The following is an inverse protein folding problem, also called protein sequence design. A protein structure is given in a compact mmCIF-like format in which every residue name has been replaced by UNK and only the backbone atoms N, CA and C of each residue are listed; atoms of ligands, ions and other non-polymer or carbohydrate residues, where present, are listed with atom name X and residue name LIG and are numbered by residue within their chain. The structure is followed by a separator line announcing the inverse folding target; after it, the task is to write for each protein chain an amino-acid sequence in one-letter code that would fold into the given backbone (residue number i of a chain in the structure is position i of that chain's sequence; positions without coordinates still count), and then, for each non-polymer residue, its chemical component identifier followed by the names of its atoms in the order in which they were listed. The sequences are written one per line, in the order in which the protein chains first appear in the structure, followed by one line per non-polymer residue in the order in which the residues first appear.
data_IF_896473199673
#
_entry.id   IF_896473199673
#
_cell.length_a   1.000
_cell.length_b   1.000
_cell.length_c   1.000
_cell.angle_alpha   90.00
_cell.angle_beta   90.00
_cell.angle_gamma   90.00
#
_symmetry.space_group_name_H-M   'P 1'
#
loop_
_entity.id
_entity.type
_entity.pdbx_description
1 polymer ?
#
# COMPACT_ATOMS: atom_id res chain seq x y z
N UNK A 1 13.68 -24.99 -4.32
CA UNK A 1 14.02 -26.28 -4.85
C UNK A 1 15.81 -26.28 -5.08
N UNK A 2 16.16 -27.20 -4.14
CA UNK A 2 17.63 -26.86 -4.73
C UNK A 2 18.18 -27.27 -6.30
N UNK A 3 19.62 -26.55 -6.33
CA UNK A 3 20.40 -26.80 -7.16
C UNK A 3 20.29 -28.27 -8.23
N UNK A 4 21.18 -29.15 -7.83
CA UNK A 4 20.68 -30.67 -7.75
C UNK A 4 19.11 -31.21 -7.97
N UNK A 5 18.17 -30.45 -7.36
CA UNK A 5 16.97 -31.45 -8.04
C UNK A 5 16.31 -30.18 -9.25
N UNK A 6 16.89 -29.51 -9.46
CA UNK A 6 16.42 -28.82 -10.81
C UNK A 6 17.27 -29.61 -12.08
N UNK A 7 18.63 -30.10 -11.68
CA UNK A 7 19.24 -30.54 -12.71
C UNK A 7 18.34 -32.16 -13.32
N UNK A 8 18.27 -32.58 -11.83
CA UNK A 8 16.88 -33.90 -12.13
C UNK A 8 16.37 -34.12 -12.52
N UNK A 9 15.56 -33.04 -12.58
CA UNK A 9 14.24 -32.66 -13.35
C UNK A 9 14.13 -32.57 -14.84
N UNK A 10 15.43 -32.10 -14.73
CA UNK A 10 16.10 -31.23 -16.25
C UNK A 10 16.26 -32.92 -17.07
N UNK A 11 17.05 -33.63 -16.43
CA UNK A 11 17.43 -34.75 -17.03
C UNK A 11 16.19 -35.96 -17.11
N UNK A 12 14.90 -35.93 -16.22
CA UNK A 12 13.89 -36.57 -16.34
C UNK A 12 13.02 -35.97 -17.62
N UNK A 13 13.31 -34.44 -17.87
CA UNK A 13 12.45 -34.15 -19.32
C UNK A 13 13.45 -34.27 -19.85
N UNK A 14 13.94 -34.33 -20.09
CA UNK A 14 15.19 -34.99 -21.45
C UNK A 14 15.08 -36.26 -21.57
N UNK A 15 15.03 -37.17 -21.17
CA UNK A 15 15.27 -38.67 -21.26
C UNK A 15 13.49 -39.30 -21.50
N UNK A 16 12.47 -37.65 -21.11
CA UNK A 16 11.01 -38.08 -21.30
C UNK A 16 10.47 -37.90 -23.03
N UNK A 17 11.05 -37.03 -23.58
CA UNK A 17 11.30 -36.56 -25.01
C UNK A 17 12.28 -37.47 -26.15
N UNK A 18 12.79 -38.46 -25.86
CA UNK A 18 13.62 -39.02 -26.43
C UNK A 18 14.77 -38.31 -27.05
N UNK A 19 15.52 -39.51 -28.15
CA UNK A 19 16.20 -39.49 -28.93
C UNK A 19 16.72 -37.74 -29.33
N UNK A 20 15.62 -37.22 -30.02
CA UNK A 20 16.25 -35.64 -30.40
C UNK A 20 16.14 -34.80 -29.26
N UNK A 21 16.26 -35.03 -28.08
CA UNK A 21 16.64 -34.30 -27.10
C UNK A 21 17.69 -34.57 -26.32
N UNK A 22 18.49 -35.84 -26.97
CA UNK A 22 19.85 -36.19 -26.35
C UNK A 22 21.29 -35.12 -26.12
N UNK A 23 21.22 -34.03 -27.34
CA UNK A 23 21.70 -33.01 -26.78
C UNK A 23 21.78 -32.01 -26.31
N UNK A 24 20.61 -31.56 -25.58
CA UNK A 24 20.09 -31.36 -24.42
C UNK A 24 21.02 -31.05 -23.17
N UNK A 25 21.81 -29.98 -22.40
CA UNK A 25 22.81 -30.70 -21.13
C UNK A 25 21.24 -30.18 -20.36
N UNK A 26 21.42 -31.00 -19.39
CA UNK A 26 19.94 -31.12 -18.30
C UNK A 26 20.68 -29.64 -17.31
N UNK A 27 21.85 -29.86 -17.25
CA UNK A 27 22.58 -28.89 -15.84
C UNK A 27 22.87 -27.16 -16.70
N UNK A 28 22.94 -27.18 -17.88
CA UNK A 28 22.58 -26.38 -18.37
C UNK A 28 21.16 -25.13 -18.55
N UNK A 29 20.26 -26.34 -18.78
CA UNK A 29 18.95 -25.86 -18.72
C UNK A 29 18.43 -25.42 -16.95
N UNK A 30 19.01 -26.42 -16.24
CA UNK A 30 19.18 -26.12 -14.74
C UNK A 30 19.22 -24.66 -14.15
N UNK A 31 20.71 -24.66 -14.79
CA UNK A 31 21.04 -22.65 -14.79
C UNK A 31 20.00 -22.45 -15.30
N UNK A 32 19.72 -22.08 -16.76
CA UNK A 32 18.59 -20.83 -16.67
C UNK A 32 17.39 -21.05 -16.36
N UNK A 33 17.14 -22.06 -15.65
CA UNK A 33 15.59 -22.26 -14.98
C UNK A 33 16.04 -21.50 -13.38
N UNK A 34 17.17 -21.42 -13.18
CA UNK A 34 17.60 -20.80 -11.46
C UNK A 34 17.62 -19.76 -11.99
N UNK A 35 18.40 -19.53 -12.96
CA UNK A 35 19.21 -17.58 -13.31
C UNK A 35 17.28 -16.96 -13.52
N UNK A 36 16.78 -17.29 -14.14
CA UNK A 36 15.04 -16.59 -14.99
C UNK A 36 14.39 -17.47 -14.17
N UNK A 37 14.11 -17.21 -12.92
CA UNK A 37 13.05 -18.00 -11.79
C UNK A 37 11.81 -17.00 -11.93
N UNK A 38 10.77 -17.22 -11.84
CA UNK A 38 9.39 -16.86 -11.71
C UNK A 38 8.97 -17.02 -13.08
N UNK A 39 8.23 -18.07 -13.82
CA UNK A 39 8.19 -18.07 -15.64
C UNK A 39 6.80 -16.86 -15.53
N UNK A 40 5.98 -16.45 -14.74
CA UNK A 40 4.68 -15.77 -15.02
C UNK A 40 4.79 -14.41 -13.90
N UNK A 41 4.02 -13.63 -14.12
CA UNK A 41 3.51 -12.22 -13.45
C UNK A 41 2.55 -12.96 -11.66
N UNK A 42 1.99 -14.13 -12.31
CA UNK A 42 1.64 -15.19 -11.34
C UNK A 42 2.32 -15.93 -10.23
N UNK A 43 3.44 -16.48 -10.79
CA UNK A 43 4.18 -16.78 -9.79
C UNK A 43 4.89 -15.85 -9.21
N UNK A 44 4.75 -14.82 -9.43
CA UNK A 44 5.83 -13.70 -8.90
C UNK A 44 4.82 -13.44 -7.83
N UNK A 45 3.30 -12.93 -8.00
CA UNK A 45 2.44 -12.23 -7.38
C UNK A 45 2.09 -13.52 -5.60
N UNK A 46 2.12 -14.83 -6.44
CA UNK A 46 2.06 -15.79 -5.43
C UNK A 46 3.22 -15.91 -4.38
N UNK A 47 4.96 -15.90 -4.45
CA UNK A 47 5.77 -15.79 -3.89
C UNK A 47 5.93 -14.74 -2.92
N UNK A 48 5.44 -13.33 -3.69
CA UNK A 48 5.84 -11.92 -2.51
C UNK A 48 4.67 -12.41 -1.80
N UNK A 49 2.90 -12.65 -2.40
CA UNK A 49 1.97 -12.80 -1.19
C UNK A 49 2.33 -13.39 0.06
N UNK A 50 3.24 -14.71 0.09
CA UNK A 50 3.67 -15.84 0.94
C UNK A 50 4.60 -14.45 2.30
N UNK A 51 5.54 -13.61 1.27
CA UNK A 51 6.11 -12.92 2.13
C UNK A 51 5.41 -11.87 2.55
N UNK A 52 4.91 -11.19 2.58
CA UNK A 52 4.49 -10.14 2.93
C UNK A 52 3.13 -11.01 4.00
N UNK A 53 2.35 -11.69 3.53
CA UNK A 53 1.83 -12.47 4.81
C UNK A 53 2.43 -13.00 6.20
N UNK A 54 3.99 -13.54 5.93
CA UNK A 54 4.83 -14.05 7.06
C UNK A 54 5.45 -12.91 7.80
N UNK A 55 5.47 -11.71 6.71
CA UNK A 55 6.09 -10.17 7.55
C UNK A 55 4.87 -9.82 8.77
N UNK A 56 3.45 -9.85 8.11
CA UNK A 56 2.75 -9.69 8.99
C UNK A 56 1.92 -10.52 10.19
N UNK A 57 2.31 -11.56 9.87
CA UNK A 57 2.35 -12.61 11.45
C UNK A 57 3.90 -12.36 12.18
N UNK A 58 4.48 -11.80 11.69
CA UNK A 58 5.88 -11.72 12.36
C UNK A 58 5.80 -10.64 13.01
N UNK A 59 4.95 -9.63 12.95
CA UNK A 59 4.67 -8.46 13.58
C UNK A 59 3.42 -8.41 14.26
N UNK A 60 2.59 -9.62 14.16
CA UNK A 60 1.40 -9.68 15.68
C UNK A 60 2.76 -10.49 16.53
N UNK A 61 3.72 -11.05 16.46
CA UNK A 61 4.67 -11.43 17.47
C UNK A 61 5.57 -10.30 18.24
N UNK A 62 5.93 -9.93 17.29
CA UNK A 62 7.21 -8.26 17.73
C UNK A 62 6.02 -6.89 17.34
N UNK A 63 5.01 -6.11 17.32
CA UNK A 63 4.37 -5.12 17.44
C UNK A 63 6.10 -4.02 16.66
N UNK A 64 6.79 -3.84 17.32
CA UNK A 64 7.90 -3.16 17.29
C UNK A 64 8.67 -3.11 15.82
N UNK A 65 8.34 -4.13 15.01
CA UNK A 65 9.00 -4.69 13.75
C UNK A 65 7.88 -3.89 12.79
N UNK A 66 9.14 -3.12 12.23
CA UNK A 66 8.01 -2.46 10.76
C UNK A 66 8.69 -2.93 9.42
N UNK A 67 7.93 -2.83 8.72
CA UNK A 67 8.44 -2.87 6.97
C UNK A 67 8.31 -1.83 6.47
N UNK A 68 9.22 -1.70 5.44
CA UNK A 68 9.63 -0.31 4.78
C UNK A 68 8.54 -0.18 2.85
N UNK A 69 8.16 0.27 2.66
CA UNK A 69 7.88 0.67 1.40
C UNK A 69 8.34 1.65 0.71
N UNK A 70 9.17 1.48 -0.22
CA UNK A 70 9.76 2.27 -0.57
C UNK A 70 8.89 2.79 -2.25
N UNK A 71 8.72 4.00 -2.36
CA UNK A 71 8.34 4.66 -3.81
C UNK A 71 9.07 4.30 -4.75
N UNK A 72 8.22 3.94 -6.12
CA UNK A 72 9.31 3.69 -7.14
C UNK A 72 8.24 3.58 -8.36
N UNK A 73 9.06 4.00 -9.35
CA UNK A 73 8.65 4.56 -10.98
C UNK A 73 9.10 4.07 -12.09
N UNK A 74 10.33 3.41 -12.14
CA UNK A 74 11.18 3.22 -12.84
C UNK A 74 12.24 1.88 -12.81
N UNK A 75 12.10 0.91 -13.70
CA UNK A 75 12.73 -0.26 -13.34
C UNK A 75 13.87 -0.35 -12.55
N UNK A 76 14.96 0.25 -13.71
CA UNK A 76 16.30 0.71 -13.09
C UNK A 76 16.46 1.33 -12.08
N UNK A 77 15.96 2.25 -11.45
CA UNK A 77 15.95 3.27 -10.30
C UNK A 77 15.71 1.47 -8.58
N UNK A 78 14.26 0.96 -9.66
CA UNK A 78 14.09 -0.39 -8.48
C UNK A 78 15.21 -1.16 -8.00
N UNK A 79 15.77 -1.66 -9.51
CA UNK A 79 16.58 -2.68 -9.32
C UNK A 79 18.25 -1.88 -8.80
N UNK A 80 18.32 -0.78 -9.00
CA UNK A 80 19.20 -0.05 -7.95
C UNK A 80 19.23 0.32 -6.39
N UNK A 81 18.03 0.33 -6.35
CA UNK A 81 17.72 0.52 -4.95
C UNK A 81 17.49 -0.86 -4.11
N UNK A 82 17.44 -1.80 -4.91
CA UNK A 82 17.43 -3.13 -3.50
C UNK A 82 18.63 -3.90 -3.64
N UNK A 83 19.56 -3.52 -5.09
CA UNK A 83 21.16 -4.13 -5.26
C UNK A 83 21.88 -3.50 -4.09
N UNK A 84 21.51 -2.24 -4.05
CA UNK A 84 22.15 -1.16 -2.74
C UNK A 84 21.68 -1.95 -1.70
N UNK A 85 20.31 -1.43 -1.54
CA UNK A 85 19.88 -2.16 -0.37
C UNK A 85 20.63 -3.87 0.35
N UNK A 86 20.59 -4.50 -0.72
CA UNK A 86 21.06 -6.11 -0.45
C UNK A 86 22.64 -5.52 0.11
N UNK A 87 23.09 -5.13 -0.66
CA UNK A 87 24.87 -4.60 -0.39
C UNK A 87 24.74 -4.32 0.86
N UNK A 88 24.26 -3.54 1.41
CA UNK A 88 24.41 -2.71 2.18
C UNK A 88 23.84 -3.24 4.14
N UNK A 89 22.74 -3.84 3.53
CA UNK A 89 22.19 -4.65 5.10
C UNK A 89 22.12 -6.20 4.73
N UNK A 90 23.07 -6.64 3.60
CA UNK A 90 23.16 -8.16 3.46
C UNK A 90 21.65 -8.90 3.24
N UNK A 91 20.16 -8.30 3.52
CA UNK A 91 19.65 -8.70 3.11
C UNK A 91 18.21 -7.75 1.97
N UNK A 92 16.71 -8.20 2.07
CA UNK A 92 16.32 -7.22 1.53
C UNK A 92 14.79 -7.59 1.34
N UNK A 93 14.90 -8.59 2.72
CA UNK A 93 14.02 -8.30 3.93
C UNK A 93 13.22 -7.38 4.14
N UNK A 94 11.78 -7.64 4.37
CA UNK A 94 11.25 -6.32 4.93
C UNK A 94 11.43 -5.16 4.22
N UNK A 95 11.30 -5.37 2.93
CA UNK A 95 11.58 -4.41 1.80
C UNK A 95 10.42 -4.15 1.16
N UNK A 96 9.43 -3.17 0.15
CA UNK A 96 8.85 -3.45 -0.38
C UNK A 96 8.71 -2.30 -1.43
N UNK A 97 8.30 -2.27 -2.63
CA UNK A 97 7.83 -1.47 -2.93
C UNK A 97 6.61 -0.71 -3.41
N UNK A 98 6.18 0.07 -3.44
CA UNK A 98 4.89 0.86 -3.52
C UNK A 98 4.68 1.41 -4.66
N UNK A 99 3.82 1.65 -5.76
CA UNK A 99 3.67 2.29 -6.97
C UNK A 99 2.41 2.91 -6.77
N UNK A 100 2.72 3.88 -6.60
CA UNK A 100 1.70 5.53 -5.74
C UNK A 100 1.17 5.64 -7.46
N UNK A 101 0.11 6.00 -7.44
CA UNK A 101 -0.97 6.14 -8.72
C UNK A 101 -0.19 8.20 -9.43
N UNK A 102 -0.16 8.79 -8.18
CA UNK A 102 0.70 10.01 -8.62
C UNK A 102 2.14 10.40 -9.27
N UNK A 103 2.84 9.00 -9.04
CA UNK A 103 3.81 8.85 -9.88
C UNK A 103 3.73 8.73 -10.95
N UNK A 104 2.89 7.88 -11.10
CA UNK A 104 2.94 6.93 -12.53
C UNK A 104 1.75 7.93 -13.12
N UNK A 105 0.82 8.90 -12.79
CA UNK A 105 0.24 10.31 -13.79
C UNK A 105 1.33 11.44 -13.92
N UNK A 106 2.08 11.56 -13.11
CA UNK A 106 3.37 12.68 -13.23
C UNK A 106 4.35 12.31 -14.09
N UNK A 107 4.82 10.95 -14.01
CA UNK A 107 6.30 10.70 -14.93
C UNK A 107 5.80 9.23 -16.14
N UNK A 108 4.36 8.28 -15.73
CA UNK A 108 4.49 7.72 -16.84
C UNK A 108 2.84 7.65 -17.53
N UNK A 109 3.09 8.65 -17.57
CA UNK A 109 1.43 8.55 -18.39
C UNK A 109 1.51 9.42 -19.64
N UNK A 110 1.22 8.77 -20.98
CA UNK A 110 1.36 8.85 -22.16
C UNK A 110 1.21 10.17 -22.61
N UNK A 111 -0.02 10.85 -21.61
CA UNK A 111 -0.49 12.47 -22.01
C UNK A 111 0.19 13.38 -21.39
N UNK A 112 1.76 12.91 -21.43
CA UNK A 112 2.28 13.78 -20.28
C UNK A 112 2.50 13.93 -18.75
N UNK A 113 2.98 15.09 -18.19
CA UNK A 113 2.89 14.77 -16.75
C UNK A 113 0.96 15.35 -16.46
N UNK A 114 0.71 14.73 -15.62
CA UNK A 114 -0.83 14.49 -15.14
C UNK A 114 -0.38 15.06 -13.28
N UNK A 115 -1.85 15.63 -12.74
CA UNK A 115 -1.60 15.26 -11.49
C UNK A 115 -2.21 14.52 -10.75
N UNK A 116 -2.55 13.97 -9.60
CA UNK A 116 -3.08 12.88 -8.91
C UNK A 116 -4.56 13.19 -9.11
N UNK A 117 -5.08 12.64 -10.23
CA UNK A 117 -6.45 12.75 -9.99
C UNK A 117 -6.69 11.60 -11.23
N UNK A 118 -6.03 10.41 -11.30
CA UNK A 118 -6.58 8.99 -11.53
C UNK A 118 -7.02 9.27 -13.66
N UNK A 119 -6.33 10.40 -13.92
CA UNK A 119 -6.88 10.80 -15.34
C UNK A 119 -5.65 9.96 -16.16
N UNK A 120 -4.37 9.24 -15.33
CA UNK A 120 -3.70 8.60 -16.26
C UNK A 120 -4.31 6.89 -16.82
N UNK A 121 -3.50 6.35 -17.73
CA UNK A 121 -4.49 5.14 -18.71
C UNK A 121 -4.23 4.40 -17.66
N UNK A 122 -5.28 3.18 -17.71
CA UNK A 122 -5.33 2.07 -16.53
C UNK A 122 -4.43 1.08 -16.69
N UNK A 123 -3.62 1.17 -18.05
CA UNK A 123 -3.00 -0.26 -18.10
C UNK A 123 -1.11 0.47 -17.79
N UNK A 124 -1.39 1.70 -17.29
CA UNK A 124 -0.09 2.40 -16.62
C UNK A 124 0.44 1.78 -15.72
N UNK A 125 0.02 1.39 -14.41
CA UNK A 125 0.19 0.68 -13.38
C UNK A 125 0.91 -0.65 -13.74
N UNK A 126 0.11 -1.60 -14.25
CA UNK A 126 0.05 -2.77 -14.47
C UNK A 126 1.53 -3.05 -15.41
N UNK A 127 2.00 -1.90 -16.77
CA UNK A 127 3.00 -1.96 -17.36
C UNK A 127 4.04 -1.69 -16.39
N UNK A 128 3.88 -0.87 -15.67
CA UNK A 128 5.13 -0.48 -14.73
C UNK A 128 5.48 -1.49 -13.63
N UNK A 129 4.18 -2.46 -13.20
CA UNK A 129 4.86 -3.44 -12.36
C UNK A 129 5.34 -4.43 -13.34
N UNK A 130 5.43 -4.82 -14.55
CA UNK A 130 6.28 -5.82 -15.63
C UNK A 130 7.39 -5.26 -15.24
N UNK A 131 7.23 -4.32 -15.81
CA UNK A 131 8.90 -3.22 -16.34
C UNK A 131 9.91 -3.55 -14.78
N UNK A 132 9.30 -3.16 -13.46
CA UNK A 132 9.56 -3.44 -12.25
C UNK A 132 10.41 -4.93 -11.85
N UNK A 133 9.50 -5.92 -12.12
CA UNK A 133 10.26 -7.31 -12.01
C UNK A 133 10.98 -7.79 -13.00
N UNK A 134 10.68 -7.11 -14.54
CA UNK A 134 11.89 -7.05 -15.14
C UNK A 134 13.01 -7.01 -14.84
N UNK A 135 13.42 -5.74 -14.39
CA UNK A 135 14.72 -5.08 -13.69
C UNK A 135 15.08 -6.18 -12.66
N UNK A 136 13.91 -6.44 -12.04
CA UNK A 136 15.00 -7.06 -10.43
C UNK A 136 15.06 -8.76 -10.92
N UNK A 137 14.52 -9.25 -12.05
CA UNK A 137 14.37 -10.55 -12.43
C UNK A 137 16.22 -10.79 -13.16
N UNK A 138 16.26 -9.59 -13.28
CA UNK A 138 17.88 -9.43 -14.36
C UNK A 138 19.06 -8.95 -13.20
N UNK A 139 18.69 -8.45 -12.24
CA UNK A 139 19.96 -8.48 -11.01
C UNK A 139 19.91 -9.77 -10.50
N UNK A 140 18.75 -10.77 -10.38
CA UNK A 140 19.21 -11.92 -10.01
C UNK A 140 19.72 -12.60 -11.26
N UNK A 141 19.18 -12.73 -12.05
CA UNK A 141 19.96 -13.78 -13.17
C UNK A 141 21.06 -13.02 -13.63
N UNK A 142 21.75 -11.48 -13.50
CA UNK A 142 23.35 -11.54 -13.18
C UNK A 142 24.14 -11.81 -12.52
N UNK A 143 23.71 -12.00 -11.04
CA UNK A 143 24.48 -12.33 -9.65
C UNK A 143 24.42 -13.97 -9.82
N UNK A 144 23.31 -14.70 -9.81
CA UNK A 144 23.24 -16.09 -10.21
C UNK A 144 24.50 -16.31 -10.79
N UNK A 145 24.21 -15.75 -12.03
CA UNK A 145 25.26 -15.76 -13.40
C UNK A 145 26.64 -15.92 -12.93
N UNK A 146 26.90 -14.91 -12.39
CA UNK A 146 28.28 -14.86 -11.51
C UNK A 146 28.67 -16.08 -10.23
N UNK A 147 27.72 -16.17 -9.85
CA UNK A 147 27.81 -17.50 -9.01
C UNK A 147 28.06 -19.07 -9.55
N UNK A 148 27.31 -18.94 -10.61
CA UNK A 148 27.56 -20.09 -11.44
C UNK A 148 28.94 -20.33 -11.68
N UNK A 149 28.98 -19.07 -12.76
CA UNK A 149 30.62 -19.10 -13.11
C UNK A 149 31.88 -19.16 -12.40
N UNK A 150 31.53 -18.58 -10.64
CA UNK A 150 32.57 -19.10 -10.01
C UNK A 150 32.43 -20.76 -9.19
N UNK A 151 31.64 -21.09 -9.61
CA UNK A 151 31.09 -22.44 -9.39
C UNK A 151 32.24 -23.40 -9.99
N UNK A 152 32.20 -22.64 -11.75
CA UNK A 152 32.68 -24.02 -12.50
C UNK A 152 34.03 -23.70 -12.47
N UNK A 153 34.65 -22.36 -12.10
CA UNK A 153 36.06 -21.90 -11.64
C UNK A 153 36.85 -23.00 -10.10
N UNK A 154 35.48 -23.23 -9.32
CA UNK A 154 35.82 -23.98 -8.07
C UNK A 154 36.11 -25.59 -8.85
N UNK A 155 35.50 -25.84 -9.20
CA UNK A 155 35.34 -27.44 -10.24
C UNK A 155 36.39 -27.80 -10.71
N UNK A 156 37.09 -26.61 -11.91
CA UNK A 156 37.63 -26.92 -12.51
C UNK A 156 39.13 -26.62 -11.90
N UNK A 157 39.00 -26.49 -10.82
CA UNK A 157 40.41 -25.92 -10.15
C UNK A 157 40.44 -26.93 -8.95
N UNK A 158 39.57 -28.01 -8.84
CA UNK A 158 39.13 -29.55 -7.86
C UNK A 158 39.09 -28.78 -6.59
N UNK A 159 38.82 -27.63 -6.41
CA UNK A 159 37.94 -27.10 -5.09
C UNK A 159 36.95 -27.58 -4.47
N UNK A 160 36.86 -28.76 -4.21
CA UNK A 160 35.75 -29.39 -3.37
C UNK A 160 34.49 -28.45 -2.33
N UNK A 161 35.08 -27.89 -1.61
CA UNK A 161 34.75 -27.10 -0.33
C UNK A 161 34.13 -25.71 -1.08
N UNK A 162 35.19 -24.93 -1.47
CA UNK A 162 34.82 -23.81 -2.46
C UNK A 162 33.40 -23.85 -3.64
N UNK A 163 33.50 -25.27 -3.83
CA UNK A 163 32.20 -25.74 -5.01
C UNK A 163 31.22 -26.19 -3.96
N UNK A 164 31.36 -26.36 -2.83
CA UNK A 164 30.00 -27.08 -2.20
C UNK A 164 29.38 -26.10 -1.63
N UNK A 165 30.51 -24.44 -1.28
CA UNK A 165 29.82 -23.36 -0.44
C UNK A 165 29.22 -22.82 -1.52
N UNK A 166 29.45 -22.69 -2.76
CA UNK A 166 28.90 -21.98 -3.83
C UNK A 166 27.30 -22.67 -4.30
N UNK A 167 27.16 -24.03 -4.08
CA UNK A 167 26.01 -24.72 -4.44
C UNK A 167 25.11 -24.45 -3.68
N UNK A 168 25.41 -24.47 -1.95
CA UNK A 168 24.23 -24.01 -0.92
C UNK A 168 24.37 -22.44 -1.03
N UNK A 169 25.23 -21.24 -1.29
CA UNK A 169 24.57 -20.53 -1.89
C UNK A 169 23.50 -19.76 -2.77
N UNK A 170 23.82 -20.45 -3.85
CA UNK A 170 22.56 -20.80 -5.02
C UNK A 170 21.02 -21.37 -4.61
N UNK A 171 21.39 -22.48 -3.70
CA UNK A 171 20.43 -22.73 -3.56
C UNK A 171 19.41 -21.85 -2.33
N UNK A 172 20.23 -21.32 -1.43
CA UNK A 172 19.80 -20.63 -0.17
C UNK A 172 19.90 -18.99 -1.21
N UNK A 173 19.80 -18.45 -2.60
CA UNK A 173 19.87 -16.97 -2.75
C UNK A 173 19.01 -16.53 -2.71
N UNK A 174 18.93 -15.23 -1.90
CA UNK A 174 17.47 -14.40 -1.47
C UNK A 174 17.65 -13.62 -2.94
N UNK A 175 16.43 -13.37 -3.39
CA UNK A 175 16.48 -12.86 -4.26
C UNK A 175 15.79 -11.27 -4.26
N UNK A 176 16.47 -10.67 -5.44
CA UNK A 176 15.64 -8.76 -5.12
C UNK A 176 13.86 -8.55 -5.64
N UNK A 177 13.47 -9.58 -6.26
CA UNK A 177 12.10 -9.57 -6.48
C UNK A 177 11.33 -9.47 -4.90
N UNK A 178 11.03 -8.45 -4.41
CA UNK A 178 10.35 -8.11 -3.10
C UNK A 178 8.74 -7.73 -3.68
N UNK A 179 7.96 -8.06 -2.51
CA UNK A 179 6.52 -7.51 -2.66
C UNK A 179 6.03 -5.94 -3.24
N UNK A 180 5.00 -5.89 -4.31
CA UNK A 180 4.64 -4.60 -4.77
C UNK A 180 3.49 -4.29 -4.07
N UNK A 181 3.01 -3.08 -3.66
CA UNK A 181 1.98 -3.05 -3.62
C UNK A 181 1.68 -1.88 -4.27
N UNK A 182 0.12 -2.11 -5.46
CA UNK A 182 0.30 -1.56 -6.70
C UNK A 182 -0.73 -0.65 -6.16
N UNK A 183 -0.95 0.63 -6.27
CA UNK A 183 -2.38 1.46 -6.08
C UNK A 183 -2.81 1.93 -7.37
N UNK A 184 -4.40 1.30 -6.52
CA UNK A 184 -5.76 1.00 -8.01
C UNK A 184 -6.39 2.32 -7.65
N UNK A 185 -5.58 3.24 -7.25
CA UNK A 185 -6.49 4.84 -6.61
C UNK A 185 -7.82 4.07 -6.41
N UNK A 186 -8.95 4.83 -6.60
CA UNK A 186 -10.58 4.71 -6.44
C UNK A 186 -11.10 3.72 -7.02
N UNK A 187 -10.48 2.59 -7.64
CA UNK A 187 -10.78 1.37 -8.69
C UNK A 187 -11.04 2.11 -9.96
N UNK A 188 -10.65 3.24 -10.98
CA UNK A 188 -11.80 3.95 -11.98
C UNK A 188 -12.44 3.24 -12.54
N UNK A 189 -13.54 2.80 -11.94
CA UNK A 189 -15.14 3.14 -11.88
C UNK A 189 -15.78 2.32 -10.72
N UNK A 190 -16.42 1.12 -11.33
CA UNK A 190 -17.48 0.49 -10.78
C UNK A 190 -16.75 -0.66 -9.93
N UNK A 191 -17.50 -1.13 -9.28
CA UNK A 191 -16.83 -2.74 -8.51
C UNK A 191 -16.06 -3.67 -9.97
N UNK A 192 -16.87 -3.75 -10.82
CA UNK A 192 -16.78 -4.88 -12.29
C UNK A 192 -15.61 -3.90 -12.94
N UNK A 193 -15.53 -2.50 -13.19
CA UNK A 193 -14.17 -2.03 -13.39
C UNK A 193 -12.88 -2.63 -12.69
N UNK A 194 -13.29 -1.69 -11.45
CA UNK A 194 -11.92 -2.22 -10.50
C UNK A 194 -11.89 -3.90 -10.20
N UNK A 195 -12.33 -4.73 -10.36
CA UNK A 195 -12.33 -6.28 -10.22
C UNK A 195 -11.44 -6.58 -12.03
N UNK A 196 -11.70 -6.09 -12.80
CA UNK A 196 -11.31 -6.22 -14.48
C UNK A 196 -9.20 -5.83 -14.24
N UNK A 197 -9.42 -4.22 -13.41
CA UNK A 197 -8.37 -3.76 -13.41
C UNK A 197 -7.33 -4.34 -12.16
N UNK A 198 -7.58 -4.90 -11.39
CA UNK A 198 -7.35 -5.68 -10.17
C UNK A 198 -6.99 -7.25 -10.80
N UNK A 199 -7.22 -7.82 -11.43
CA UNK A 199 -6.57 -8.89 -12.46
C UNK A 199 -5.69 -8.61 -13.07
N UNK A 200 -5.78 -7.50 -13.85
CA UNK A 200 -4.54 -6.86 -14.70
C UNK A 200 -3.46 -6.62 -13.72
N UNK A 201 -3.19 -6.08 -12.89
CA UNK A 201 -2.05 -6.05 -11.82
C UNK A 201 -1.79 -7.14 -11.02
N UNK A 202 -2.43 -8.16 -10.88
CA UNK A 202 -2.24 -9.09 -10.16
C UNK A 202 -1.55 -10.14 -10.91
N UNK A 203 -2.19 -10.08 -12.64
CA UNK A 203 -1.62 -11.39 -13.80
C UNK A 203 -0.02 -10.24 -13.90
N UNK A 204 0.27 -9.32 -13.64
CA UNK A 204 1.35 -8.36 -14.32
C UNK A 204 2.76 -8.70 -13.26
N UNK A 205 1.95 -9.10 -11.34
CA UNK A 205 2.87 -9.61 -10.37
C UNK A 205 3.02 -8.65 -9.09
N UNK A 206 1.69 -8.08 -8.85
CA UNK A 206 1.38 -7.40 -7.84
C UNK A 206 0.83 -8.22 -6.91
N UNK A 207 1.50 -8.08 -5.50
CA UNK A 207 0.47 -9.02 -4.37
C UNK A 207 0.11 -8.61 -3.36
N UNK A 208 -0.41 -7.05 -3.87
CA UNK A 208 -1.05 -6.10 -2.74
C UNK A 208 -1.62 -5.40 -3.83
N UNK A 209 -2.59 -4.34 -3.45
CA UNK A 209 -3.41 -3.90 -4.09
C UNK A 209 -3.96 -2.68 -3.01
N UNK A 210 -3.40 -1.49 -3.35
CA UNK A 210 -4.10 -0.46 -2.47
C UNK A 210 -5.51 0.26 -3.02
N UNK A 211 -6.78 0.27 -2.16
CA UNK A 211 -7.60 0.95 -2.87
C UNK A 211 -8.05 1.95 -2.30
N UNK A 212 -8.60 3.43 -2.21
CA UNK A 212 -9.12 3.71 -1.52
C UNK A 212 -10.63 4.67 -1.65
N UNK A 213 -11.46 5.25 -0.89
CA UNK A 213 -13.08 5.46 -0.86
C UNK A 213 -13.55 6.88 -1.53
N UNK A 214 -12.24 7.46 -2.40
CA UNK A 214 -12.54 8.40 -3.21
C UNK A 214 -13.84 8.01 -4.23
N UNK A 215 -14.44 8.84 -4.85
CA UNK A 215 -15.18 8.68 -6.40
C UNK A 215 -13.72 8.63 -7.23
N UNK A 216 -14.12 7.94 -7.98
CA UNK A 216 -12.69 7.63 -9.04
C UNK A 216 -12.85 8.60 -10.29
N UNK A 217 -13.53 9.49 -10.33
CA UNK A 217 -13.77 10.58 -11.75
C UNK A 217 -14.00 11.86 -10.80
N UNK A 218 -13.61 11.60 -9.21
CA UNK A 218 -13.50 13.19 -8.88
C UNK A 218 -12.05 13.13 -7.72
N UNK A 219 -10.93 12.04 -8.06
CA UNK A 219 -10.46 11.33 -7.20
C UNK A 219 -9.67 12.85 -7.13
N UNK A 220 -8.88 13.26 -6.07
CA UNK A 220 -7.75 14.27 -5.89
C UNK A 220 -6.87 13.59 -4.76
N UNK A 221 -5.30 14.29 -4.97
CA UNK A 221 -4.39 13.91 -4.30
C UNK A 221 -4.86 14.22 -2.53
N UNK A 222 -4.86 13.25 -1.47
CA UNK A 222 -4.97 12.94 -0.53
C UNK A 222 -4.57 13.81 0.48
N UNK A 223 -3.78 14.87 0.09
CA UNK A 223 -3.63 16.11 0.56
C UNK A 223 -4.54 17.46 0.72
N UNK A 224 -5.49 17.54 -0.61
CA UNK A 224 -6.07 18.48 -1.28
C UNK A 224 -7.48 18.31 -0.56
N UNK A 225 -7.93 19.66 -0.46
CA UNK A 225 -9.44 19.88 -0.16
C UNK A 225 -10.43 19.34 -1.16
N UNK A 226 -11.81 19.50 -0.47
CA UNK A 226 -12.59 19.17 -1.52
C UNK A 226 -12.84 17.57 -2.04
N UNK A 227 -12.62 16.55 -1.13
CA UNK A 227 -12.17 15.26 -1.59
C UNK A 227 -13.67 14.83 -1.28
N UNK A 228 -14.11 13.63 -2.86
CA UNK A 228 -15.56 13.38 -2.32
C UNK A 228 -15.33 12.03 -2.36
N UNK A 229 -16.10 11.65 -1.61
CA UNK A 229 -16.15 9.94 -0.80
C UNK A 229 -17.27 8.82 -1.60
N UNK A 230 -17.25 7.78 -1.78
CA UNK A 230 -18.22 6.81 -2.26
C UNK A 230 -18.99 6.33 -1.31
N UNK A 231 -20.21 5.78 -0.95
CA UNK A 231 -21.04 4.97 0.18
C UNK A 231 -20.16 4.04 0.83
N UNK A 232 -20.11 3.54 2.01
CA UNK A 232 -19.55 2.63 2.12
C UNK A 232 -20.12 0.90 1.28
N UNK A 233 -21.30 0.60 1.13
CA UNK A 233 -21.51 -0.37 0.23
C UNK A 233 -20.99 -0.51 -1.36
N UNK A 234 -20.74 0.41 -1.99
CA UNK A 234 -19.98 0.95 -2.98
C UNK A 234 -18.62 0.49 -2.97
N UNK A 235 -18.05 1.26 -1.80
CA UNK A 235 -16.00 0.72 -1.71
C UNK A 235 -15.94 -0.62 -0.97
N UNK A 236 -17.08 -0.90 0.01
CA UNK A 236 -17.23 -2.45 0.55
C UNK A 236 -17.22 -3.19 -1.31
N UNK A 237 -17.81 -3.04 -2.05
CA UNK A 237 -18.13 -3.60 -3.23
C UNK A 237 -16.29 -3.83 -4.15
N UNK A 238 -16.23 -2.54 -4.36
CA UNK A 238 -14.55 -2.68 -4.69
C UNK A 238 -13.56 -3.49 -3.64
N UNK A 239 -14.18 -3.21 -2.93
CA UNK A 239 -12.82 -4.18 -2.13
C UNK A 239 -12.95 -5.86 -2.24
N UNK A 240 -14.46 -6.30 -2.44
CA UNK A 240 -14.59 -7.47 -2.56
C UNK A 240 -14.11 -7.70 -3.83
N UNK A 241 -15.02 -7.16 -4.81
CA UNK A 241 -14.28 -7.10 -6.26
C UNK A 241 -12.50 -7.68 -6.56
N UNK A 242 -11.03 -6.32 -5.92
CA UNK A 242 -10.10 -7.15 -4.91
C UNK A 242 -9.79 -8.58 -4.81
N UNK A 243 -10.63 -8.90 -3.58
CA UNK A 243 -11.01 -9.99 -3.12
C UNK A 243 -10.91 -10.67 -4.46
N UNK A 244 -12.43 -10.76 -5.22
CA UNK A 244 -12.77 -12.04 -6.17
C UNK A 244 -11.51 -11.94 -6.80
N UNK A 245 -10.95 -11.27 -7.20
CA UNK A 245 -9.93 -10.89 -8.21
C UNK A 245 -8.18 -11.82 -8.25
N UNK A 246 -8.03 -11.83 -6.89
CA UNK A 246 -6.92 -12.45 -5.72
C UNK A 246 -7.18 -13.70 -5.92
N UNK A 247 -8.60 -14.47 -5.97
CA UNK A 247 -9.09 -15.57 -5.72
C UNK A 247 -8.91 -16.63 -6.92
N UNK A 248 -9.61 -15.81 -8.30
CA UNK A 248 -9.46 -16.64 -9.17
C UNK A 248 -8.27 -16.96 -10.04
N UNK A 249 -7.54 -15.95 -9.28
CA UNK A 249 -6.12 -15.58 -10.26
C UNK A 249 -5.31 -16.87 -8.93
N UNK A 250 -5.74 -17.56 -8.05
CA UNK A 250 -4.94 -18.47 -7.36
C UNK A 250 -4.02 -17.45 -6.58
N UNK A 251 -4.33 -16.71 -5.94
CA UNK A 251 -2.98 -15.70 -4.68
C UNK A 251 -3.98 -15.83 -3.84
N UNK A 252 -4.47 -16.53 -2.93
CA UNK A 252 -5.41 -16.83 -2.30
C UNK A 252 -4.33 -15.92 -0.68
N UNK A 253 -2.96 -16.02 -0.93
CA UNK A 253 -2.38 -15.06 0.08
C UNK A 253 -2.26 -13.34 -0.38
N UNK A 254 -2.95 -13.49 -1.22
CA UNK A 254 -3.34 -11.29 -1.97
C UNK A 254 -3.37 -10.95 -0.63
N UNK A 255 -3.08 -9.63 -0.68
CA UNK A 255 -3.08 -8.28 -0.02
C UNK A 255 -4.16 -7.27 0.00
N UNK A 256 -4.85 -6.75 0.52
CA UNK A 256 -5.40 -5.51 -0.05
C UNK A 256 -5.41 -4.50 1.17
N UNK A 257 -5.13 -3.20 1.28
CA UNK A 257 -4.46 -2.02 1.77
C UNK A 257 -5.85 -1.14 1.74
N UNK A 258 -6.81 -0.80 2.52
CA UNK A 258 -7.86 0.30 2.14
C UNK A 258 -7.06 1.43 3.12
N UNK A 259 -7.46 1.95 1.77
CA UNK A 259 -6.95 3.96 2.33
C UNK A 259 -8.18 4.36 2.63
N UNK A 260 -8.72 5.22 3.57
CA UNK A 260 -9.59 6.33 4.01
C UNK A 260 -9.32 7.34 4.00
N UNK A 261 -9.44 8.01 3.04
CA UNK A 261 -9.41 9.62 2.79
C UNK A 261 -10.91 10.94 3.72
N UNK A 262 -11.69 9.73 4.82
CA UNK A 262 -12.65 10.82 5.27
C UNK A 262 -12.07 11.87 6.51
N UNK A 263 -10.88 11.69 6.89
CA UNK A 263 -10.44 12.45 7.67
C UNK A 263 -10.54 13.88 7.45
N UNK A 264 -9.93 14.10 5.94
CA UNK A 264 -10.17 15.32 5.41
C UNK A 264 -10.83 15.83 4.09
N UNK A 265 -12.29 14.69 4.16
CA UNK A 265 -13.34 14.77 3.00
C UNK A 265 -14.52 15.52 3.28
N UNK A 266 -14.88 16.19 2.89
CA UNK A 266 -15.82 17.17 3.25
C UNK A 266 -17.34 16.66 2.59
N UNK A 267 -17.33 16.17 1.50
CA UNK A 267 -18.22 15.46 0.69
C UNK A 267 -18.36 14.10 0.09
N UNK A 268 -19.58 13.96 0.06
CA UNK A 268 -20.08 12.37 -0.82
C UNK A 268 -20.95 12.12 -1.27
N UNK A 269 -20.89 11.64 -2.61
CA UNK A 269 -21.59 11.38 -4.09
C UNK A 269 -23.05 10.80 -3.54
N UNK A 270 -23.58 10.10 -2.84
CA UNK A 270 -24.51 9.97 -2.36
C UNK A 270 -25.04 9.45 -0.99
N UNK A 271 -26.31 9.29 -0.60
CA UNK A 271 -26.83 8.91 0.42
C UNK A 271 -26.21 7.08 0.68
N UNK A 272 -25.84 6.62 1.66
CA UNK A 272 -25.61 5.20 1.73
C UNK A 272 -26.78 4.49 2.22
N UNK A 273 -26.87 3.30 1.47
CA UNK A 273 -28.03 2.51 1.75
C UNK A 273 -28.38 1.84 3.22
N UNK A 274 -29.31 1.99 3.75
CA UNK A 274 -29.77 1.55 4.85
C UNK A 274 -30.90 0.51 5.18
N UNK A 275 -31.23 -0.75 5.45
CA UNK A 275 -32.33 -1.30 5.26
C UNK A 275 -33.11 -1.06 6.65
N UNK A 276 -32.32 -1.06 8.37
CA UNK A 276 -32.24 -0.69 9.31
C UNK A 276 -31.71 0.03 10.26
N UNK A 277 -32.17 0.68 11.25
CA UNK A 277 -31.85 1.53 12.17
C UNK A 277 -30.47 0.72 13.26
N UNK A 278 -29.37 1.92 13.27
CA UNK A 278 -28.34 1.69 13.27
C UNK A 278 -27.38 0.35 12.36
N UNK A 279 -27.80 0.21 11.18
CA UNK A 279 -26.63 -0.32 9.90
C UNK A 279 -25.79 0.48 9.61
N UNK A 280 -25.08 -0.16 9.00
CA UNK A 280 -23.61 0.15 8.66
C UNK A 280 -23.88 1.73 7.53
N UNK A 281 -25.32 1.22 6.91
CA UNK A 281 -25.63 2.78 6.21
C UNK A 281 -26.60 3.85 6.64
N UNK A 282 -26.98 3.45 8.07
CA UNK A 282 -27.63 4.36 9.14
C UNK A 282 -26.73 5.33 9.35
N UNK A 283 -25.15 4.41 10.05
CA UNK A 283 -24.34 4.69 10.33
C UNK A 283 -23.56 5.99 10.03
N UNK A 284 -23.73 5.75 8.31
CA UNK A 284 -23.09 6.64 7.59
C UNK A 284 -23.59 7.93 7.86
N UNK A 285 -25.06 7.64 6.92
CA UNK A 285 -25.99 8.83 7.01
C UNK A 285 -25.79 9.36 7.95
N UNK A 286 -25.99 9.36 9.31
CA UNK A 286 -25.84 10.00 10.78
C UNK A 286 -25.05 10.92 10.60
N UNK A 287 -23.57 11.16 9.80
CA UNK A 287 -22.59 12.03 9.44
C UNK A 287 -23.13 13.05 9.10
N UNK A 288 -24.15 13.13 7.80
CA UNK A 288 -24.27 14.10 7.02
C UNK A 288 -24.93 15.30 7.28
N UNK A 289 -24.43 16.27 6.75
CA UNK A 289 -25.46 17.75 6.94
C UNK A 289 -26.89 17.41 6.80
N UNK A 290 -27.90 17.39 7.91
CA UNK A 290 -29.39 17.50 7.51
C UNK A 290 -30.55 18.42 7.85
N UNK A 291 -31.47 18.57 7.41
CA UNK A 291 -32.41 19.22 7.71
C UNK A 291 -33.57 18.72 8.75
N UNK A 292 -34.13 19.68 9.62
CA UNK A 292 -35.73 18.65 10.11
C UNK A 292 -36.68 18.67 9.10
N UNK A 293 -37.32 17.23 9.16
CA UNK A 293 -38.43 17.06 8.36
C UNK A 293 -39.91 17.38 9.59
N UNK A 294 -40.80 18.01 9.37
CA UNK A 294 -41.96 18.17 9.76
C UNK A 294 -42.76 16.62 9.34
N UNK A 295 -43.16 16.53 10.67
CA UNK A 295 -43.87 14.92 10.36
C UNK A 295 -43.48 13.78 9.67
N UNK A 296 -44.01 13.13 8.76
CA UNK A 296 -43.17 12.09 8.07
C UNK A 296 -42.75 12.20 6.82
N UNK A 297 -42.08 13.39 6.48
CA UNK A 297 -41.50 13.34 5.32
C UNK A 297 -41.86 13.79 4.18
N UNK A 298 -41.78 13.78 2.85
CA UNK A 298 -42.18 13.27 1.82
C UNK A 298 -41.90 11.42 1.39
N UNK A 299 -42.67 11.33 0.33
CA UNK A 299 -42.29 9.94 -0.36
C UNK A 299 -41.20 9.76 -1.40
N UNK A 300 -40.12 8.80 -0.12
CA UNK A 300 -39.16 8.83 -1.30
C UNK A 300 -38.18 9.70 -0.62
N UNK A 301 -38.49 10.19 0.64
CA UNK A 301 -37.31 11.04 1.46
C UNK A 301 -36.67 9.78 1.78
N UNK A 302 -34.92 9.46 1.99
CA UNK A 302 -34.32 9.63 2.85
C UNK A 302 -34.46 9.62 4.53
N UNK A 303 -35.04 9.05 5.55
CA UNK A 303 -34.95 9.64 6.65
C UNK A 303 -33.84 9.32 7.78
N UNK A 304 -33.70 10.02 8.58
CA UNK A 304 -32.45 9.46 9.13
C UNK A 304 -32.93 9.77 10.71
N UNK A 305 -33.07 9.55 11.78
CA UNK A 305 -33.30 9.21 13.00
C UNK A 305 -31.94 10.13 13.98
N UNK A 306 -32.15 11.13 14.34
CA UNK A 306 -31.16 11.99 15.03
C UNK A 306 -31.48 12.24 16.33
N UNK A 307 -31.00 11.98 17.24
CA UNK A 307 -31.70 12.23 18.47
C UNK A 307 -33.45 12.53 18.59
N UNK A 308 -34.33 11.70 18.34
CA UNK A 308 -35.42 11.30 18.51
C UNK A 308 -35.94 12.42 17.23
N UNK A 309 -35.66 12.94 16.48
CA UNK A 309 -35.79 13.91 15.47
C UNK A 309 -35.76 13.41 14.12
N UNK A 310 -36.66 13.46 12.86
CA UNK A 310 -36.53 13.09 12.15
C UNK A 310 -35.75 13.58 10.67
N UNK A 311 -34.73 13.52 10.40
CA UNK A 311 -33.93 14.35 9.76
C UNK A 311 -33.49 13.61 8.36
N UNK A 312 -33.22 14.94 7.12
CA UNK A 312 -33.68 14.59 6.00
C UNK A 312 -31.81 15.23 5.15
N UNK A 313 -31.19 14.44 4.25
CA UNK A 313 -29.61 14.63 4.22
C UNK A 313 -30.13 15.84 3.17
N UNK A 314 -29.33 16.86 3.15
CA UNK A 314 -29.07 18.12 2.43
C UNK A 314 -28.30 17.90 1.21
N UNK A 315 -29.12 18.19 -0.20
CA UNK A 315 -28.17 17.87 -1.49
C UNK A 315 -27.82 19.28 -1.99
N UNK A 316 -26.55 18.91 -2.30
CA UNK A 316 -26.11 20.63 -2.85
C UNK A 316 -26.73 20.77 -4.27
N UNK A 317 -26.31 22.43 -4.36
CA UNK A 317 -26.42 22.30 -5.84
C UNK A 317 -25.57 21.60 -7.00
N UNK A 318 -24.80 21.21 -6.54
CA UNK A 318 -23.39 20.16 -7.33
C UNK A 318 -24.24 18.70 -7.41
N UNK A 319 -25.09 18.69 -6.35
CA UNK A 319 -25.81 17.01 -6.48
C UNK A 319 -25.19 16.49 -5.26
N UNK A 320 -24.24 16.39 -4.75
CA UNK A 320 -23.06 16.15 -3.63
C UNK A 320 -24.06 16.03 -2.54
N UNK A 321 -23.86 15.44 -1.24
CA UNK A 321 -24.04 15.95 0.05
C UNK A 321 -23.05 16.18 0.76
N UNK A 322 -23.03 16.80 1.81
CA UNK A 322 -21.85 17.67 2.72
C UNK A 322 -22.20 16.45 4.28
N UNK A 323 -20.45 16.33 4.61
CA UNK A 323 -20.55 15.99 5.73
C UNK A 323 -20.62 16.97 7.03
N UNK A 324 -21.04 16.91 8.08
CA UNK A 324 -20.81 17.81 9.11
C UNK A 324 -19.28 17.87 9.84
N UNK A 325 -18.97 19.01 10.09
CA UNK A 325 -18.15 19.66 10.48
C UNK A 325 -17.58 18.63 11.53
N UNK A 326 -16.46 17.88 11.68
CA UNK A 326 -15.95 17.65 12.78
C UNK A 326 -15.59 16.38 13.26
N UNK A 327 -16.43 15.56 11.42
CA UNK A 327 -16.46 14.18 12.26
C UNK A 327 -15.71 13.20 11.30
N UNK A 328 -14.72 13.93 10.66
CA UNK A 328 -13.59 13.03 10.08
C UNK A 328 -13.23 11.74 10.77
N UNK A 329 -12.70 12.07 11.81
CA UNK A 329 -11.93 11.07 12.85
C UNK A 329 -13.04 10.09 12.91
N UNK A 330 -14.11 10.44 13.79
CA UNK A 330 -15.49 9.34 13.54
C UNK A 330 -15.77 8.30 12.21
N UNK A 331 -15.71 8.72 10.99
CA UNK A 331 -15.88 8.47 9.79
C UNK A 331 -14.61 7.15 9.44
N UNK A 332 -13.70 7.84 9.78
CA UNK A 332 -12.21 7.09 9.28
C UNK A 332 -12.19 6.11 10.52
N UNK A 333 -12.69 5.82 11.85
CA UNK A 333 -12.62 5.14 12.69
C UNK A 333 -13.87 3.52 12.13
N UNK A 334 -14.89 4.31 11.76
CA UNK A 334 -15.88 3.53 10.67
C UNK A 334 -15.82 2.80 9.41
N UNK A 335 -14.89 3.62 8.71
CA UNK A 335 -14.67 3.20 7.34
C UNK A 335 -13.31 2.23 7.59
N UNK A 336 -12.58 2.18 8.21
CA UNK A 336 -11.07 0.93 8.55
C UNK A 336 -12.03 -0.03 9.31
N UNK A 337 -13.20 -0.17 10.57
CA UNK A 337 -14.01 -1.19 10.95
C UNK A 337 -14.94 -2.08 9.56
N UNK A 338 -15.22 -1.40 9.09
CA UNK A 338 -15.85 -1.50 8.04
C UNK A 338 -15.30 -3.39 6.83
N UNK A 339 -13.92 -2.28 5.95
CA UNK A 339 -13.04 -2.37 5.36
C UNK A 339 -12.39 -4.09 5.61
N UNK A 340 -11.83 -3.67 7.23
CA UNK A 340 -11.66 -4.87 7.98
C UNK A 340 -12.59 -6.20 7.58
N UNK A 341 -13.68 -5.97 7.91
CA UNK A 341 -14.98 -6.64 8.27
C UNK A 341 -15.21 -7.35 6.80
N UNK A 342 -15.06 -6.58 5.80
CA UNK A 342 -15.35 -7.39 4.29
C UNK A 342 -13.98 -7.17 3.32
N UNK A 343 -12.96 -7.77 4.24
CA UNK A 343 -11.76 -8.85 3.17
C UNK A 343 -10.60 -7.41 2.84
N UNK A 344 -10.30 -6.20 3.84
CA UNK A 344 -9.24 -5.67 3.62
C UNK A 344 -8.21 -6.40 4.79
N UNK A 345 -7.03 -6.22 4.55
CA UNK A 345 -5.77 -6.81 5.40
C UNK A 345 -5.10 -5.90 6.16
N UNK A 346 -5.23 -4.71 5.62
CA UNK A 346 -4.39 -3.72 6.38
C UNK A 346 -4.81 -2.29 5.85
N UNK A 347 -4.89 -1.38 6.81
CA UNK A 347 -5.42 -0.19 6.78
C UNK A 347 -4.58 0.73 6.22
N UNK A 348 -5.15 2.53 5.67
CA UNK A 348 -3.95 3.41 5.59
C UNK A 348 -5.08 4.85 6.07
N UNK A 349 -5.10 5.87 6.82
CA UNK A 349 -5.69 6.56 7.22
C UNK A 349 -4.64 7.29 6.28
N UNK A 350 -5.46 8.19 5.60
CA UNK A 350 -5.14 9.53 4.69
C UNK A 350 -4.94 11.01 5.92
N UNK A 351 -3.92 11.11 6.33
CA UNK A 351 -3.66 11.65 7.23
C UNK A 351 -3.39 13.45 6.09
N UNK A 352 -3.71 14.54 6.82
CA UNK A 352 -3.25 15.70 5.92
C UNK A 352 -1.78 16.17 6.81
N UNK A 353 -1.75 15.86 7.97
CA UNK A 353 -0.15 16.24 9.08
C UNK A 353 -0.08 15.16 9.33
N UNK A 354 1.25 14.94 10.13
CA UNK A 354 2.15 14.00 10.67
C UNK A 354 1.26 14.07 12.41
N UNK A 355 0.26 13.87 12.56
CA UNK A 355 0.22 14.30 14.10
C UNK A 355 0.15 12.67 15.02
N UNK A 356 1.05 12.25 15.74
CA UNK A 356 1.07 10.79 16.42
C UNK A 356 -0.38 10.64 17.17
N UNK A 357 -0.62 11.65 17.72
CA UNK A 357 -1.65 11.67 19.27
C UNK A 357 -3.26 11.58 18.39
N UNK A 358 -3.27 11.94 16.86
CA UNK A 358 -4.63 11.78 16.37
C UNK A 358 -4.62 10.36 15.91
N UNK A 359 -3.78 9.97 15.24
CA UNK A 359 -3.14 8.93 14.61
C UNK A 359 -3.43 7.75 15.46
N UNK A 360 -2.46 7.63 16.55
CA UNK A 360 -2.83 6.68 17.97
C UNK A 360 -4.29 6.75 18.32
N UNK A 361 -5.34 8.03 18.52
CA UNK A 361 -6.29 7.99 19.21
C UNK A 361 -7.33 7.42 18.06
N UNK A 362 -7.51 6.99 16.70
CA UNK A 362 -8.35 6.51 15.74
C UNK A 362 -7.54 5.20 15.77
N UNK A 363 -6.01 4.59 15.69
CA UNK A 363 -5.98 3.38 16.08
C UNK A 363 -6.27 2.73 17.00
N UNK A 364 -6.30 3.08 18.50
CA UNK A 364 -6.79 2.77 19.64
C UNK A 364 -8.37 2.34 19.72
N UNK A 365 -9.52 3.43 19.13
CA UNK A 365 -10.60 3.04 18.60
C UNK A 365 -11.20 1.74 17.49
N UNK A 366 -10.34 1.46 16.60
CA UNK A 366 -10.70 0.90 16.01
C UNK A 366 -9.71 -1.20 16.49
N UNK A 367 -8.96 -0.96 17.33
CA UNK A 367 -8.19 -2.35 17.78
C UNK A 367 -9.24 -2.57 19.14
N UNK A 368 -9.95 -1.85 19.48
CA UNK A 368 -11.03 -1.60 20.63
C UNK A 368 -12.06 -2.88 20.35
N UNK A 369 -12.24 -3.11 18.51
CA UNK A 369 -13.49 -3.82 17.98
C UNK A 369 -12.35 -4.71 16.94
N UNK A 370 -11.07 -4.18 16.17
CA UNK A 370 -10.70 -5.05 15.96
C UNK A 370 -9.13 -5.43 16.27
N UNK A 371 -8.73 -5.95 17.03
CA UNK A 371 -8.02 -5.89 18.22
C UNK A 371 -6.00 -6.39 17.15
N UNK A 372 -6.36 -7.05 16.08
CA UNK A 372 -5.03 -7.25 15.67
C UNK A 372 -5.33 -6.13 14.36
N UNK A 373 -5.97 -5.10 14.25
CA UNK A 373 -5.48 -4.51 13.13
C UNK A 373 -4.51 -3.85 12.88
N UNK A 374 -3.79 -3.79 11.20
CA UNK A 374 -2.56 -3.45 10.82
C UNK A 374 -2.90 -2.05 10.11
N UNK A 375 -1.51 -1.42 10.10
CA UNK A 375 -1.96 -0.11 9.67
C UNK A 375 -0.46 0.07 8.42
N UNK A 376 -1.12 0.55 7.34
CA UNK A 376 0.69 1.41 6.79
C UNK A 376 0.16 2.59 6.83
N UNK A 377 1.34 3.32 7.17
CA UNK A 377 1.36 5.52 7.02
C UNK A 377 2.37 5.76 5.93
N UNK A 378 1.45 6.51 5.24
CA UNK A 378 2.12 7.43 4.51
C UNK A 378 3.36 8.39 5.06
N UNK A 379 4.71 8.61 4.64
CA UNK A 379 5.67 9.23 5.34
C UNK A 379 5.44 10.01 4.08
N UNK A 380 4.62 11.03 3.75
CA UNK A 380 4.56 11.64 2.79
C UNK A 380 6.01 12.65 2.58
N UNK A 381 6.70 13.10 1.28
CA UNK A 381 7.69 14.14 1.40
C UNK A 381 6.81 15.09 0.53
N UNK A 382 5.80 15.28 0.48
CA UNK A 382 4.86 16.93 0.76
C UNK A 382 4.55 17.28 1.52
N UNK A 383 4.28 16.44 2.55
CA UNK A 383 3.93 17.20 4.55
C UNK A 383 5.46 18.09 4.80
N UNK A 384 5.28 19.80 5.13
CA UNK A 384 6.48 20.12 5.71
C UNK A 384 6.54 19.94 7.03
N UNK A 385 7.34 18.34 7.06
CA UNK A 385 7.58 17.85 8.47
C UNK A 385 8.42 18.51 9.51
N UNK A 386 9.16 19.96 9.12
CA UNK A 386 9.74 20.54 9.99
C UNK A 386 8.68 21.34 10.68
N UNK A 387 7.85 22.15 9.97
CA UNK A 387 6.89 23.08 10.38
C UNK A 387 5.87 22.25 11.13
N UNK A 388 5.31 21.63 11.19
CA UNK A 388 4.28 20.68 11.42
C UNK A 388 4.80 19.92 13.24
N UNK A 389 6.43 19.58 13.03
CA UNK A 389 6.50 18.95 14.20
C UNK A 389 6.96 20.49 14.85
N UNK A 390 7.21 21.87 14.72
CA UNK A 390 7.80 22.68 15.30
C UNK A 390 6.64 23.33 16.15
N UNK A 391 5.73 23.66 15.15
CA UNK A 391 4.16 23.56 15.49
C UNK A 391 3.52 22.88 16.73
N UNK A 392 3.21 21.28 16.61
CA UNK A 392 3.00 20.43 17.73
C UNK A 392 4.32 20.53 19.11
N UNK A 393 5.38 20.54 19.27
CA UNK A 393 6.43 21.60 20.40
C UNK A 393 5.78 22.56 20.91
N UNK A 394 5.84 23.46 19.77
CA UNK A 394 5.36 25.07 20.44
C UNK A 394 4.08 24.61 21.48
N UNK A 395 3.00 24.11 20.42
CA UNK A 395 1.66 24.02 20.76
C UNK A 395 1.75 23.04 22.70
N UNK A 396 2.28 22.06 22.55
CA UNK A 396 2.63 21.27 23.51
C UNK A 396 3.32 21.73 24.81
N UNK A 397 3.99 22.21 24.40
CA UNK A 397 4.80 23.19 25.63
C UNK A 397 3.68 24.60 26.46
N UNK A 398 3.54 24.99 25.32
CA UNK A 398 2.72 26.10 25.79
C UNK A 398 1.43 25.69 26.24
N UNK A 399 0.92 24.52 26.30
CA UNK A 399 0.18 23.66 26.77
C UNK A 399 0.42 23.38 28.50
N UNK A 400 1.41 22.93 28.35
CA UNK A 400 1.80 22.59 29.47
C UNK A 400 2.20 23.70 30.59
N UNK A 401 2.75 24.96 29.98
CA UNK A 401 3.13 26.00 30.88
C UNK A 401 4.37 26.41 30.77
N UNK A 402 5.54 25.72 29.58
CA UNK A 402 6.61 26.15 29.48
C UNK A 402 6.96 27.64 28.66
N UNK A 403 8.00 28.54 29.12
CA UNK A 403 8.19 29.68 28.71
C UNK A 403 8.31 29.31 27.24
N UNK A 404 7.34 29.56 26.35
CA UNK A 404 8.02 29.78 24.64
C UNK A 404 8.07 30.93 24.10
N UNK A 405 8.11 31.93 24.81
CA UNK A 405 8.20 33.51 24.72
C UNK A 405 9.48 33.88 23.68
N UNK A 406 10.23 32.85 23.25
CA UNK A 406 11.75 32.93 23.22
C UNK A 406 11.64 32.66 21.30
N UNK A 407 10.15 32.45 20.70
CA UNK A 407 9.78 31.89 19.45
C UNK A 407 8.14 32.24 19.27
N UNK A 408 8.58 32.92 18.05
CA UNK A 408 7.35 33.08 17.16
C UNK A 408 6.49 32.43 16.69
N UNK A 409 5.54 31.79 16.97
CA UNK A 409 4.56 30.79 16.30
C UNK A 409 4.34 31.14 14.70
N UNK A 410 4.36 32.46 14.26
CA UNK A 410 4.53 32.37 12.63
C UNK A 410 5.26 32.75 12.20
N UNK A 411 6.90 32.29 12.62
CA UNK A 411 7.84 32.07 12.05
C UNK A 411 8.78 30.74 12.25
N UNK A 412 7.97 29.93 12.93
CA UNK A 412 8.49 28.98 13.16
C UNK A 412 9.31 28.24 11.63
N UNK A 413 9.39 28.52 10.89
CA UNK A 413 10.45 28.01 9.56
C UNK A 413 11.72 28.77 9.76
N UNK A 414 11.89 29.32 10.82
CA UNK A 414 13.24 30.15 10.81
C UNK A 414 14.47 29.57 10.92
N UNK A 415 15.87 29.66 10.16
CA UNK A 415 16.87 28.77 10.55
C UNK A 415 17.31 29.45 11.95
N UNK A 416 16.88 30.47 12.15
CA UNK A 416 16.92 30.85 13.69
C UNK A 416 16.99 30.13 14.94
N UNK A 417 15.84 29.15 14.77
CA UNK A 417 15.50 27.99 15.30
C UNK A 417 16.21 26.37 15.30
N UNK A 418 16.88 26.53 14.03
CA UNK A 418 17.37 24.93 13.95
C UNK A 418 18.05 24.51 15.16
N UNK A 419 18.88 25.32 15.87
CA UNK A 419 19.50 24.68 17.04
C UNK A 419 19.65 25.34 18.43
N UNK A 420 17.68 25.39 18.38
CA UNK A 420 17.15 25.93 19.74
C UNK A 420 16.92 24.78 19.92
N UNK A 421 16.03 24.53 21.64
CA UNK A 421 15.61 23.35 22.20
C UNK A 421 14.29 22.81 21.56
N UNK A 422 13.71 24.13 20.72
CA UNK A 422 12.38 23.81 20.01
C UNK A 422 13.07 22.84 18.86
N UNK A 423 13.94 23.33 18.04
CA UNK A 423 14.04 22.79 16.51
C UNK A 423 14.76 21.32 16.93
N UNK A 424 15.50 21.26 18.27
CA UNK A 424 16.62 19.81 18.26
C UNK A 424 15.07 18.57 18.96
N UNK A 425 14.48 19.26 19.87
CA UNK A 425 13.00 18.90 19.99
C UNK A 425 11.89 17.67 18.57
N UNK A 426 12.07 18.95 17.80
CA UNK A 426 10.96 18.58 16.76
C UNK A 426 11.98 18.05 15.55
N UNK A 427 13.09 17.77 15.62
CA UNK A 427 14.27 17.16 14.74
C UNK A 427 14.07 15.94 15.50
N UNK A 428 14.26 15.49 16.73
CA UNK A 428 13.87 14.35 17.65
C UNK A 428 12.91 13.37 17.20
N UNK A 429 11.50 14.25 17.07
CA UNK A 429 10.40 13.63 17.07
C UNK A 429 10.36 13.02 15.44
N UNK A 430 10.88 14.09 14.50
CA UNK A 430 10.87 13.29 13.09
C UNK A 430 11.65 12.42 13.26
N UNK A 431 12.80 12.11 13.72
CA UNK A 431 13.73 10.88 13.48
C UNK A 431 13.16 9.50 14.14
N UNK A 432 12.72 9.69 15.30
CA UNK A 432 11.67 8.65 15.88
C UNK A 432 10.76 8.61 15.21
N UNK A 433 9.74 9.47 14.47
CA UNK A 433 8.18 9.21 13.66
C UNK A 433 7.82 7.73 13.65
N UNK A 434 8.83 7.19 12.77
CA UNK A 434 8.41 5.49 11.77
C UNK A 434 8.08 5.21 13.21
N UNK A 435 9.09 4.64 14.32
CA UNK A 435 8.87 4.12 15.31
C UNK A 435 7.70 3.89 16.43
N UNK A 436 7.27 5.47 16.67
CA UNK A 436 6.04 5.88 17.43
C UNK A 436 4.97 6.07 17.12
N UNK A 437 4.84 5.99 15.93
CA UNK A 437 3.89 5.85 15.02
C UNK A 437 3.00 4.58 14.86
#
# INVERSE_FOLDING_TARGET
MTYQNTINRMRDVVAANGPSWAAIDPENAARMVIQNRFATGLDIAKHTAKIMRADMAAYDANPAQYTQSLGCWHGFIAQQKLIAIKKHFGTTKQRYLYLSGWMVAALRSEFGPLPDQSMHEKTSVPALIEELYTFLKQADARELGMMFRALDKAREAGDAVEAKRLENAIDNYETHVVPIIADIDAGFGNAEATYLLAKKMIEAGACALQIENQVSDEKQCGHQDGKVTVPHEDFIAKIRACRYAFMELGVEDGIIVTRTDSLGAGLTKQIAFSKEPGDLGDQYNSFLDCEEVDGAGNPGDVLINRDGKLMRPKRLPSNLYQFRAGTGEDRCVMDCIASLQNGADLLWIETEKPHIEQIASMVDRIREVVPNAKLAYNNSPSFNWTLNFRQQVFDAWSAEGKDVSAYDRAKLMSADYDATELGEEADNRIRTFQRDA
#
